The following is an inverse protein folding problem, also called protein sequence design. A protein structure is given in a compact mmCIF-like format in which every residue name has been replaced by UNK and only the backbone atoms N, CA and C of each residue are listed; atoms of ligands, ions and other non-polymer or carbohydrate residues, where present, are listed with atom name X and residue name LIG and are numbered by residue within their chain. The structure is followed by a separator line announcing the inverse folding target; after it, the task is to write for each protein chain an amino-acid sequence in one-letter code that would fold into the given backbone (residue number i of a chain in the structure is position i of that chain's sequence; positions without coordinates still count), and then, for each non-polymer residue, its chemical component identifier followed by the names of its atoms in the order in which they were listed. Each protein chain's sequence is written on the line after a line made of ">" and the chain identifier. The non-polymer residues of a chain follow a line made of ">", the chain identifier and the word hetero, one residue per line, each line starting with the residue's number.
data_IF_405617132280
#
_entry.id   IF_405617132280
#
_cell.length_a   1.000
_cell.length_b   1.000
_cell.length_c   1.000
_cell.angle_alpha   90.00
_cell.angle_beta   90.00
_cell.angle_gamma   90.00
#
_symmetry.space_group_name_H-M   'P 1'
#
loop_
_entity.id
_entity.type
_entity.pdbx_description
1 polymer ?
#
# COMPACT_ATOMS: atom_id res chain seq x y z
N UNK A 1 12.11 14.13 2.33
CA UNK A 1 11.78 13.15 1.84
C UNK A 1 10.23 13.24 2.50
N UNK A 2 8.98 13.37 2.29
CA UNK A 2 8.41 13.05 3.48
C UNK A 2 7.55 11.64 3.64
N UNK A 3 7.83 11.35 4.69
CA UNK A 3 7.58 10.20 5.31
C UNK A 3 6.19 10.29 6.24
N UNK A 4 5.41 9.46 6.54
CA UNK A 4 4.00 9.31 7.09
C UNK A 4 5.06 8.66 8.32
N UNK A 5 4.56 9.19 9.37
CA UNK A 5 5.16 7.92 10.95
C UNK A 5 3.84 6.79 10.82
N UNK A 6 4.68 5.84 11.49
CA UNK A 6 3.86 4.40 11.62
C UNK A 6 2.14 4.70 12.28
N UNK A 7 1.73 5.89 13.39
CA UNK A 7 1.58 5.92 13.96
C UNK A 7 0.36 6.87 13.14
N UNK A 8 0.84 7.46 12.01
CA UNK A 8 -0.28 8.86 10.80
C UNK A 8 -0.88 7.94 10.12
N UNK A 9 -0.40 6.31 9.86
CA UNK A 9 -0.87 5.61 8.73
C UNK A 9 -2.38 5.52 9.02
N UNK A 10 -3.45 5.41 9.01
CA UNK A 10 -4.94 5.04 8.66
C UNK A 10 -5.25 3.75 8.73
N UNK A 11 -5.89 3.62 9.69
CA UNK A 11 -6.31 1.88 9.46
C UNK A 11 -7.80 1.68 9.42
N UNK A 12 -8.29 0.83 8.22
CA UNK A 12 -9.65 0.58 8.46
C UNK A 12 -9.99 -0.52 8.38
N UNK A 13 -11.23 -1.37 9.07
CA UNK A 13 -11.71 -2.47 8.77
C UNK A 13 -13.29 -2.42 7.85
N UNK A 14 -14.09 -1.39 8.10
CA UNK A 14 -15.17 -1.47 7.12
C UNK A 14 -15.39 -0.43 5.76
N UNK A 15 -15.66 -1.00 4.92
CA UNK A 15 -16.15 -0.45 3.59
C UNK A 15 -16.11 1.51 3.94
N UNK A 16 -17.31 1.91 5.12
CA UNK A 16 -17.04 3.23 5.02
C UNK A 16 -16.01 3.72 5.53
N UNK A 17 -15.40 3.75 6.90
CA UNK A 17 -14.33 3.88 7.00
C UNK A 17 -13.09 4.02 5.56
N UNK A 18 -13.01 2.82 4.92
CA UNK A 18 -12.54 3.42 3.72
C UNK A 18 -12.64 3.72 3.18
N UNK A 19 -14.00 4.39 2.85
CA UNK A 19 -14.59 5.80 1.58
C UNK A 19 -14.26 6.65 2.49
N UNK A 20 -14.54 7.69 3.87
CA UNK A 20 -14.06 8.43 4.77
C UNK A 20 -12.38 8.95 3.78
N UNK A 21 -11.91 7.63 4.15
CA UNK A 21 -9.94 8.26 3.72
C UNK A 21 -9.80 8.07 2.77
N UNK A 22 -10.48 7.68 1.45
CA UNK A 22 -10.43 8.19 0.13
C UNK A 22 -10.88 9.07 -0.24
N UNK A 23 -11.77 10.10 -0.07
CA UNK A 23 -12.60 10.83 0.44
C UNK A 23 -12.17 11.93 0.20
N UNK A 24 -11.56 11.70 1.73
CA UNK A 24 -10.02 12.85 2.39
C UNK A 24 -8.90 13.28 1.57
N UNK A 25 -8.16 11.86 0.92
CA UNK A 25 -7.30 11.63 0.27
C UNK A 25 -7.56 12.98 -0.94
N UNK A 26 -8.46 12.36 -2.09
CA UNK A 26 -9.02 12.73 -3.03
C UNK A 26 -8.78 14.43 -3.32
N UNK A 27 -9.85 14.66 -2.16
CA UNK A 27 -10.38 16.80 -1.41
C UNK A 27 -8.76 17.20 -1.23
N UNK A 28 -8.09 16.50 -0.81
CA UNK A 28 -6.23 17.07 -0.83
C UNK A 28 -5.31 16.97 -2.06
N UNK A 29 -6.15 15.69 -3.10
CA UNK A 29 -4.91 15.70 -4.02
C UNK A 29 -3.62 15.03 -3.17
N UNK A 30 -4.16 14.04 -2.69
CA UNK A 30 -2.87 13.21 -1.92
C UNK A 30 -3.44 11.72 -2.36
N UNK A 31 -1.82 11.05 -2.50
CA UNK A 31 -2.35 9.39 -3.10
C UNK A 31 -3.20 9.18 -1.78
N UNK A 32 -3.87 7.86 -1.76
CA UNK A 32 -4.44 7.26 -0.33
C UNK A 32 -3.14 6.33 0.10
N UNK A 33 -3.31 6.27 1.00
CA UNK A 33 -2.11 4.75 1.43
C UNK A 33 -2.67 4.91 2.85
N UNK A 34 -3.01 3.80 3.45
CA UNK A 34 -4.08 2.94 4.39
C UNK A 34 -3.40 1.83 4.75
N UNK A 35 -3.98 0.73 5.79
CA UNK A 35 -3.73 -0.39 6.24
C UNK A 35 -5.37 -0.87 6.79
N UNK A 36 -5.75 -1.79 5.78
CA UNK A 36 -6.73 -2.62 6.03
C UNK A 36 -6.58 -3.87 6.61
N UNK A 37 -7.42 -3.97 8.13
CA UNK A 37 -7.45 -4.74 8.99
C UNK A 37 -8.14 -5.78 8.16
N UNK A 38 -8.22 -7.37 7.66
CA UNK A 38 -8.18 -8.13 7.00
C UNK A 38 -8.41 -9.30 7.58
N UNK A 39 -9.07 -10.46 8.02
CA UNK A 39 -9.79 -11.86 8.51
C UNK A 39 -8.02 -12.08 8.78
N UNK A 40 -7.28 -12.10 7.68
CA UNK A 40 -5.79 -13.29 7.77
C UNK A 40 -4.96 -11.88 7.58
N UNK A 41 -4.46 -11.26 8.75
CA UNK A 41 -3.82 -10.01 9.11
C UNK A 41 -3.63 -8.95 8.65
N UNK A 42 -2.67 -7.75 8.02
CA UNK A 42 -3.31 -6.56 7.34
C UNK A 42 -2.72 -6.39 6.23
N UNK A 43 -3.30 -5.27 5.46
CA UNK A 43 -2.96 -5.02 4.11
C UNK A 43 -2.82 -3.86 3.91
N UNK A 44 -1.80 -3.07 3.59
CA UNK A 44 -1.09 -1.93 2.84
C UNK A 44 -1.83 -1.76 1.86
N UNK A 45 -2.98 -0.63 1.44
CA UNK A 45 -2.95 -0.71 0.09
C UNK A 45 -2.54 1.07 -0.49
N UNK A 46 -2.17 1.04 -0.95
CA UNK A 46 -1.91 3.03 -1.96
C UNK A 46 -2.37 2.63 -3.12
N UNK A 47 -2.99 4.02 -3.30
CA UNK A 47 -3.46 4.12 -4.88
C UNK A 47 -3.77 5.50 -4.97
N UNK A 48 -3.37 5.61 -6.13
CA UNK A 48 -2.97 7.08 -7.30
C UNK A 48 -4.43 6.92 -8.13
N UNK A 49 -5.17 6.22 -8.05
CA UNK A 49 -6.46 6.38 -9.71
C UNK A 49 -6.94 7.75 -9.67
N UNK A 50 -7.76 8.20 -8.44
CA UNK A 50 -7.87 9.43 -8.40
C UNK A 50 -7.09 10.93 -8.79
N UNK A 51 -5.93 10.64 -8.69
CA UNK A 51 -4.82 11.56 -8.92
C UNK A 51 -5.11 11.69 -10.70
N UNK A 52 -5.09 10.13 -11.58
CA UNK A 52 -4.64 10.43 -12.69
C UNK A 52 -3.06 9.99 -13.22
N UNK A 53 -2.61 9.71 -11.91
CA UNK A 53 -1.48 9.61 -12.06
C UNK A 53 -1.02 8.13 -11.86
N UNK A 54 0.86 7.93 -12.30
CA UNK A 54 1.20 6.40 -11.62
C UNK A 54 2.26 6.17 -11.16
N UNK A 55 2.97 5.54 -10.60
CA UNK A 55 4.55 5.65 -10.30
C UNK A 55 5.28 5.52 -11.40
N UNK A 56 6.17 5.40 -11.54
CA UNK A 56 7.12 5.27 -12.39
C UNK A 56 7.48 4.00 -12.30
N UNK A 57 7.59 3.02 -13.87
CA UNK A 57 8.58 1.69 -13.35
C UNK A 57 9.41 1.11 -12.63
N UNK A 58 10.69 2.52 -12.62
CA UNK A 58 11.86 2.34 -11.65
C UNK A 58 11.34 2.67 -9.94
N UNK A 59 10.06 3.18 -9.68
CA UNK A 59 9.74 3.17 -8.41
C UNK A 59 8.78 2.65 -8.12
N UNK A 60 7.95 1.28 -8.98
CA UNK A 60 8.06 0.06 -9.04
C UNK A 60 8.19 -0.58 -9.08
N UNK A 61 9.24 -1.24 -9.36
CA UNK A 61 10.37 -2.00 -9.04
C UNK A 61 11.08 -1.69 -7.57
N UNK A 62 11.54 -0.41 -7.30
CA UNK A 62 12.24 -0.17 -6.18
C UNK A 62 11.10 -0.55 -4.89
N UNK A 63 9.78 -0.13 -5.23
CA UNK A 63 9.05 -0.65 -3.94
C UNK A 63 9.08 -2.47 -4.25
N UNK A 64 8.49 -3.21 -5.54
CA UNK A 64 9.29 -4.65 -5.17
C UNK A 64 10.02 -5.38 -4.78
N UNK A 65 11.21 -4.76 -5.45
CA UNK A 65 12.75 -4.76 -4.26
C UNK A 65 12.96 -4.81 -2.99
N UNK A 66 11.83 -3.93 -2.30
CA UNK A 66 12.12 -3.15 -1.02
C UNK A 66 11.00 -4.35 -0.17
N UNK A 67 10.15 -4.77 -0.68
CA UNK A 67 9.15 -5.91 -0.47
C UNK A 67 9.45 -6.83 -0.20
N UNK A 68 9.92 -7.53 -1.44
CA UNK A 68 10.90 -8.71 -1.37
C UNK A 68 12.01 -8.95 -0.52
N UNK A 69 12.47 -8.02 -0.57
CA UNK A 69 13.93 -7.57 1.07
C UNK A 69 13.24 -7.84 2.26
N UNK A 70 12.22 -7.52 2.85
CA UNK A 70 11.64 -7.87 4.32
C UNK A 70 10.49 -8.61 4.31
N UNK A 71 10.37 -10.02 3.15
CA UNK A 71 9.79 -11.14 3.57
C UNK A 71 10.91 -12.02 3.72
N UNK A 72 10.73 -12.69 5.17
CA UNK A 72 11.22 -14.01 5.61
C UNK A 72 11.11 -15.29 5.08
N UNK A 73 10.27 -15.43 4.30
CA UNK A 73 10.11 -16.52 3.36
C UNK A 73 9.92 -16.27 2.41
N UNK A 74 9.87 -17.72 0.85
CA UNK A 74 9.50 -17.18 -0.80
C UNK A 74 8.37 -17.98 -0.24
N UNK A 75 7.28 -16.96 -0.91
CA UNK A 75 5.47 -17.66 -1.33
C UNK A 75 5.87 -18.60 -2.20
N UNK A 76 5.29 -19.98 -2.25
CA UNK A 76 4.81 -20.59 -3.30
C UNK A 76 3.45 -20.08 -3.30
N UNK A 77 3.18 -19.53 -4.55
CA UNK A 77 1.94 -19.35 -4.86
C UNK A 77 0.57 -19.81 -4.75
N UNK A 78 -0.08 -20.03 -3.53
CA UNK A 78 -1.25 -20.98 -3.63
C UNK A 78 -2.19 -20.76 -4.47
N UNK A 79 -2.61 -21.82 -5.09
CA UNK A 79 -3.95 -21.53 -6.13
C UNK A 79 -5.21 -20.70 -5.75
N UNK A 80 -5.24 -20.44 -4.65
CA UNK A 80 -6.23 -20.29 -3.41
C UNK A 80 -6.01 -18.32 -3.39
N UNK A 81 -4.86 -18.51 -3.35
CA UNK A 81 -4.67 -16.75 -3.52
C UNK A 81 -4.57 -16.36 -4.78
N UNK A 82 -5.20 -16.69 -5.60
CA UNK A 82 -5.63 -16.02 -6.97
C UNK A 82 -7.15 -15.53 -7.13
N UNK A 83 -7.58 -16.50 -6.44
CA UNK A 83 -9.25 -15.91 -6.21
C UNK A 83 -9.43 -14.64 -5.21
N UNK A 84 -8.66 -14.56 -4.07
CA UNK A 84 -8.85 -13.62 -3.28
C UNK A 84 -8.02 -12.15 -3.54
N UNK A 85 -6.84 -12.49 -4.85
CA UNK A 85 -6.00 -11.36 -5.07
C UNK A 85 -5.03 -11.17 -4.35
N UNK A 86 -4.79 -12.29 -3.64
CA UNK A 86 -3.42 -12.38 -2.60
C UNK A 86 -2.00 -12.39 -3.88
N UNK A 87 -2.00 -11.92 -4.63
CA UNK A 87 -0.84 -11.64 -5.86
C UNK A 87 -1.14 -10.24 -5.38
N UNK A 88 -0.27 -9.72 -4.20
CA UNK A 88 -0.21 -8.21 -3.80
C UNK A 88 0.91 -7.65 -4.32
N UNK A 89 1.00 -7.53 -5.94
CA UNK A 89 1.85 -6.64 -6.57
C UNK A 89 1.95 -5.31 -6.36
N UNK A 90 2.98 -4.30 -6.08
CA UNK A 90 3.01 -3.19 -6.08
C UNK A 90 2.64 -2.67 -7.91
N UNK A 91 1.68 -2.14 -8.03
CA UNK A 91 1.87 -1.68 -9.23
C UNK A 91 1.44 -0.78 -9.54
N UNK A 92 1.35 0.66 -10.88
CA UNK A 92 1.81 1.58 -11.01
C UNK A 92 1.08 2.37 -10.24
N UNK A 93 -0.68 2.20 -10.44
CA UNK A 93 -1.24 3.26 -9.82
C UNK A 93 -1.54 2.74 -8.40
N UNK A 94 -1.67 1.45 -8.08
CA UNK A 94 -2.39 1.00 -7.06
C UNK A 94 -1.37 -0.62 -6.24
N UNK A 95 -1.63 -1.39 -5.41
CA UNK A 95 -0.76 -1.98 -4.49
C UNK A 95 -1.65 -2.40 -3.51
N UNK A 96 -1.43 -3.38 -3.20
CA UNK A 96 -1.65 -4.06 -1.93
C UNK A 96 -0.45 -5.47 -1.29
N UNK A 97 -0.01 -4.99 -0.55
CA UNK A 97 0.73 -5.46 0.51
C UNK A 97 0.70 -6.28 1.82
N UNK A 98 0.79 -7.41 2.07
CA UNK A 98 0.23 -8.01 2.93
C UNK A 98 1.08 -8.34 4.21
N UNK A 99 0.86 -8.01 5.61
CA UNK A 99 1.89 -7.99 6.56
C UNK A 99 0.65 -8.94 7.57
N UNK A 100 1.86 -9.52 8.93
CA UNK A 100 1.03 -9.94 9.57
C UNK A 100 0.40 -9.62 11.26
N UNK A 101 1.00 -8.58 11.14
CA UNK A 101 0.40 -7.51 12.37
C UNK A 101 0.41 -5.97 12.14
N UNK A 102 -0.54 -5.64 12.80
CA UNK A 102 -0.79 -4.37 12.65
C UNK A 102 0.86 -3.24 12.41
N UNK A 103 1.29 -3.05 13.49
CA UNK A 103 2.57 -2.98 13.49
C UNK A 103 2.79 -2.94 12.54
N UNK A 104 3.79 -4.26 11.45
CA UNK A 104 4.31 -4.48 10.71
C UNK A 104 3.63 -3.38 9.29
N UNK A 105 2.21 -3.68 9.58
CA UNK A 105 1.70 -3.10 8.18
C UNK A 105 1.85 -1.74 8.07
N UNK A 106 2.19 -1.18 9.50
CA UNK A 106 1.96 0.67 9.58
C UNK A 106 3.57 1.02 9.52
N UNK A 107 4.12 0.19 10.07
CA UNK A 107 5.84 0.08 9.61
C UNK A 107 6.03 0.05 8.43
N UNK A 108 5.63 -0.65 7.51
CA UNK A 108 5.65 -0.91 6.04
C UNK A 108 4.95 0.25 5.34
N UNK A 109 4.07 0.77 5.59
CA UNK A 109 3.19 1.59 4.77
C UNK A 109 4.04 3.12 5.27
N UNK A 110 4.37 3.43 6.24
CA UNK A 110 5.12 4.61 7.05
C UNK A 110 6.46 4.53 6.00
N UNK A 111 7.31 3.36 5.71
CA UNK A 111 8.48 3.47 4.62
C UNK A 111 8.15 3.36 3.07
N UNK A 112 7.43 2.89 2.71
CA UNK A 112 6.44 3.18 1.27
C UNK A 112 5.92 4.31 1.25
N UNK A 113 5.67 5.62 2.05
CA UNK A 113 4.96 6.37 1.75
C UNK A 113 6.19 7.54 1.19
N UNK A 114 7.71 7.15 1.53
CA UNK A 114 8.31 8.10 0.96
C UNK A 114 8.33 7.68 -0.68
N UNK A 115 8.12 7.17 -1.09
CA UNK A 115 7.82 6.38 -2.77
C UNK A 115 6.54 6.89 -2.98
N UNK A 116 5.52 6.79 -2.55
CA UNK A 116 3.80 6.94 -3.00
C UNK A 116 3.83 8.31 -3.04
N UNK A 117 4.11 9.32 -1.69
CA UNK A 117 4.21 10.62 -1.74
C UNK A 117 4.91 11.42 -2.44
N UNK A 118 5.93 11.08 -2.96
CA UNK A 118 6.73 11.86 -3.76
C UNK A 118 6.37 12.27 -5.16
N UNK A 119 6.09 13.14 -5.65
CA UNK A 119 6.09 13.48 -6.91
C UNK A 119 6.81 13.51 -8.08
N UNK A 120 8.23 13.18 -7.41
CA UNK A 120 8.83 13.05 -8.27
C UNK A 120 8.95 11.54 -9.33
N UNK A 121 8.24 10.81 -8.09
CA UNK A 121 8.28 9.52 -8.68
C UNK A 121 6.55 8.76 -9.64
N UNK A 122 5.93 10.01 -9.90
CA UNK A 122 4.88 9.70 -10.57
C UNK A 122 5.26 10.24 -11.92
N UNK A 123 4.42 9.98 -12.84
CA UNK A 123 4.37 9.59 -14.39
C UNK A 123 2.38 10.13 -14.68
#
# INVERSE_FOLDING_TARGET
>A
MEHLAPSNVPVYATRDHQREIWERCRDRGHPVLAVRDATRGFIVRYDLQHLSYELSDATVQALRDRVRSRRPYPTTTDPISETEGVGGEAGPVSGELHADTEQAARELASHISGFVLDRSNWR
#
